data_IF_973101176490
#
_entry.id   IF_973101176490
#
_cell.length_a   1.000
_cell.length_b   1.000
_cell.length_c   1.000
_cell.angle_alpha   90.00
_cell.angle_beta   90.00
_cell.angle_gamma   90.00
#
_symmetry.space_group_name_H-M   'P 1'
#
loop_
_entity.id
_entity.type
_entity.pdbx_description
1 polymer ?
#
# COMPACT_ATOMS: atom_id res chain seq x y z
N UNK A 1 17.49 12.01 -7.88
CA UNK A 1 16.86 11.34 -8.50
C UNK A 1 15.80 10.91 -7.92
N UNK A 2 14.56 10.77 -8.59
CA UNK A 2 13.09 10.64 -7.78
C UNK A 2 13.06 9.05 -7.32
N UNK A 3 12.42 8.89 -6.57
CA UNK A 3 12.16 7.43 -6.25
C UNK A 3 11.71 6.57 -6.89
N UNK A 4 10.71 6.41 -7.86
CA UNK A 4 10.54 5.72 -8.53
C UNK A 4 11.30 5.18 -10.31
N UNK A 5 12.46 6.19 -9.37
CA UNK A 5 13.96 5.58 -10.85
C UNK A 5 14.82 5.44 -10.18
N UNK A 6 15.07 4.97 -8.80
CA UNK A 6 15.95 4.70 -7.86
C UNK A 6 16.15 3.42 -7.20
N UNK A 7 16.46 2.15 -8.02
CA UNK A 7 16.38 1.23 -7.08
C UNK A 7 17.42 0.66 -5.56
N UNK A 8 17.83 1.92 -4.85
CA UNK A 8 18.36 1.69 -3.79
C UNK A 8 17.47 2.27 -2.94
N UNK A 9 15.76 2.90 -3.47
CA UNK A 9 14.42 2.97 -2.72
C UNK A 9 13.62 2.12 -3.34
N UNK A 10 13.30 0.85 -3.02
CA UNK A 10 12.11 0.16 -2.96
C UNK A 10 10.78 0.22 -1.77
N UNK A 11 11.40 0.68 -0.94
CA UNK A 11 10.70 2.02 0.16
C UNK A 11 10.46 2.67 1.13
N UNK A 12 9.98 3.40 1.89
CA UNK A 12 10.11 4.19 3.06
C UNK A 12 9.30 3.87 3.81
N UNK A 13 9.19 4.19 4.94
CA UNK A 13 8.90 4.06 6.22
C UNK A 13 7.44 3.25 5.86
N UNK A 14 7.33 1.66 5.01
CA UNK A 14 6.57 0.89 4.79
C UNK A 14 7.19 -0.19 5.91
N UNK A 15 5.98 -0.72 6.45
CA UNK A 15 6.55 -1.89 7.39
C UNK A 15 7.01 -3.10 7.11
N UNK A 16 7.85 -4.00 7.39
CA UNK A 16 8.02 -5.25 6.94
C UNK A 16 7.00 -5.99 6.92
N UNK A 17 7.32 -6.86 5.90
CA UNK A 17 6.07 -7.80 5.49
C UNK A 17 5.96 -9.03 6.63
N UNK A 18 5.00 -9.49 7.03
CA UNK A 18 4.95 -10.13 7.92
C UNK A 18 3.86 -11.39 7.88
N UNK A 19 3.49 -12.32 8.88
CA UNK A 19 2.30 -13.26 9.01
C UNK A 19 1.65 -12.31 9.70
N UNK A 20 0.17 -12.69 8.49
CA UNK A 20 -1.06 -12.14 8.98
C UNK A 20 -2.19 -12.75 9.82
N UNK A 21 -2.09 -12.12 10.99
CA UNK A 21 -3.31 -12.76 12.01
C UNK A 21 -3.99 -11.73 12.26
N UNK A 22 -5.42 -12.06 12.19
CA UNK A 22 -6.59 -11.33 12.92
C UNK A 22 -6.06 -10.83 14.30
N UNK A 23 -6.43 -9.49 14.10
CA UNK A 23 -6.34 -9.22 15.84
C UNK A 23 -7.86 -7.93 16.25
N UNK A 24 -8.32 -8.19 17.03
CA UNK A 24 -9.56 -7.38 17.90
C UNK A 24 -9.30 -5.89 17.55
N UNK A 25 -8.41 -5.23 16.75
CA UNK A 25 -8.30 -4.39 16.64
C UNK A 25 -9.66 -3.52 15.59
N UNK A 26 -9.83 -2.13 15.87
CA UNK A 26 -10.79 -1.56 15.01
C UNK A 26 -10.34 -1.14 13.82
N UNK A 27 -11.48 -1.19 13.02
CA UNK A 27 -11.11 -1.43 11.49
C UNK A 27 -12.21 -0.05 10.64
N UNK A 28 -11.74 0.38 9.50
CA UNK A 28 -12.42 1.61 8.86
C UNK A 28 -11.48 1.34 7.07
N UNK A 29 -13.46 0.70 6.44
CA UNK A 29 -12.79 0.40 5.12
C UNK A 29 -12.75 1.74 4.69
N UNK A 30 -11.68 1.97 3.87
CA UNK A 30 -11.40 2.52 2.78
C UNK A 30 -11.89 2.78 1.45
N UNK A 31 -12.47 1.38 1.34
CA UNK A 31 -13.03 1.03 -0.25
C UNK A 31 -14.30 1.75 -0.51
N UNK A 32 -14.58 2.36 -1.75
CA UNK A 32 -15.75 2.84 -2.50
C UNK A 32 -14.86 3.66 -3.35
N UNK A 33 -16.13 4.91 -4.00
CA UNK A 33 -15.46 6.19 -4.66
C UNK A 33 -14.58 7.11 -4.22
N UNK A 34 -13.50 7.34 -5.01
CA UNK A 34 -12.35 8.14 -4.28
C UNK A 34 -12.18 9.47 -5.61
N UNK A 35 -12.03 10.35 -5.00
CA UNK A 35 -11.60 11.95 -5.92
C UNK A 35 -10.44 11.09 -6.94
N UNK A 36 -10.54 11.54 -7.86
CA UNK A 36 -9.34 10.69 -8.83
C UNK A 36 -8.79 11.29 -9.43
N UNK A 37 -7.41 12.20 -10.00
CA UNK A 37 -7.02 12.56 -11.38
C UNK A 37 -5.76 11.66 -12.05
N UNK A 38 -6.35 11.23 -13.30
CA UNK A 38 -5.37 10.89 -14.06
C UNK A 38 -4.59 11.44 -15.05
N UNK A 39 -3.15 11.58 -14.71
CA UNK A 39 -2.21 12.22 -15.89
C UNK A 39 -1.96 11.67 -17.12
N UNK A 40 -2.15 11.99 -18.22
CA UNK A 40 -1.32 11.00 -19.34
C UNK A 40 0.14 11.49 -19.15
N UNK A 41 0.74 12.85 -18.81
CA UNK A 41 1.91 13.30 -18.60
C UNK A 41 2.12 13.48 -17.16
N UNK A 42 2.91 12.55 -16.80
CA UNK A 42 3.77 12.81 -15.28
C UNK A 42 3.93 14.52 -15.10
N UNK A 43 4.53 14.83 -16.08
CA UNK A 43 5.22 16.28 -15.88
C UNK A 43 4.41 17.46 -15.70
N UNK A 44 3.42 17.21 -16.25
CA UNK A 44 1.77 18.11 -16.36
C UNK A 44 1.49 17.84 -14.48
N UNK A 45 1.21 16.86 -14.23
CA UNK A 45 1.11 16.47 -12.85
C UNK A 45 1.15 17.40 -11.80
N UNK A 46 -0.30 17.72 -11.06
CA UNK A 46 -0.14 19.14 -10.01
C UNK A 46 1.03 18.22 -8.63
N UNK A 47 1.88 19.11 -8.18
CA UNK A 47 3.10 18.42 -7.27
C UNK A 47 1.74 18.74 -5.86
N UNK A 48 1.33 19.17 -5.65
CA UNK A 48 1.10 19.91 -4.39
C UNK A 48 -0.57 19.09 -4.00
N UNK A 49 -1.07 18.20 -4.65
CA UNK A 49 -2.52 17.58 -4.76
C UNK A 49 -2.76 16.83 -2.95
N UNK A 50 -1.88 16.90 -2.90
CA UNK A 50 -2.29 16.47 -1.32
C UNK A 50 -2.00 17.30 -0.31
N UNK A 51 -2.28 18.86 -0.69
CA UNK A 51 -2.30 19.60 0.47
C UNK A 51 -4.11 19.71 1.32
N UNK A 52 -4.14 20.20 1.93
CA UNK A 52 -5.42 20.25 2.68
C UNK A 52 -6.13 21.65 2.37
N UNK A 53 -5.56 22.51 1.70
CA UNK A 53 -5.92 23.56 0.95
C UNK A 53 -6.32 23.25 -0.83
N UNK A 54 -5.77 22.29 -1.28
CA UNK A 54 -6.08 21.52 -2.65
C UNK A 54 -7.47 21.77 -3.24
N UNK A 55 -8.19 22.36 -4.33
CA UNK A 55 -9.37 21.88 -4.72
C UNK A 55 -9.52 20.97 -5.75
N UNK A 56 -10.00 20.09 -5.24
CA UNK A 56 -9.90 18.54 -6.65
C UNK A 56 -11.37 18.22 -6.53
N UNK A 57 -12.19 19.62 -6.90
CA UNK A 57 -13.69 19.52 -7.40
C UNK A 57 -13.87 19.11 -8.13
N UNK A 58 -13.05 19.60 -8.99
CA UNK A 58 -13.30 19.32 -10.64
C UNK A 58 -12.45 17.97 -10.88
N UNK A 59 -12.02 16.97 -10.23
CA UNK A 59 -11.45 15.54 -10.48
C UNK A 59 -12.59 14.95 -10.65
N UNK A 60 -12.01 13.47 -11.57
CA UNK A 60 -13.20 12.43 -11.77
C UNK A 60 -13.46 11.66 -10.70
N UNK A 61 -13.95 10.38 -10.71
CA UNK A 61 -14.07 9.78 -9.62
C UNK A 61 -13.65 7.94 -10.20
N UNK A 62 -12.71 7.13 -9.08
CA UNK A 62 -12.76 6.14 -9.23
C UNK A 62 -13.42 5.14 -8.41
N UNK A 63 -13.54 3.81 -8.45
CA UNK A 63 -13.78 3.06 -7.43
C UNK A 63 -12.39 2.28 -7.01
N UNK A 64 -12.21 2.43 -5.66
CA UNK A 64 -11.09 1.36 -4.63
C UNK A 64 -11.62 0.38 -4.16
N UNK A 65 -11.51 -0.78 -4.19
CA UNK A 65 -10.27 -1.12 -5.55
C UNK A 65 -10.69 -1.02 -6.78
N UNK A 66 -10.12 -0.55 -7.98
CA UNK A 66 -10.03 -0.38 -9.51
C UNK A 66 -8.82 -0.35 -9.76
N UNK A 67 -8.75 -0.45 -10.87
CA UNK A 67 -7.45 -0.67 -12.34
C UNK A 67 -8.27 0.80 -12.98
N UNK A 68 -6.95 1.22 -13.57
CA UNK A 68 -7.32 2.25 -14.18
C UNK A 68 -8.16 2.01 -15.53
N UNK A 69 -7.33 1.03 -16.38
CA UNK A 69 -7.52 0.29 -17.67
C UNK A 69 -9.17 0.06 -17.70
N UNK A 70 -9.21 -0.56 -16.23
CA UNK A 70 -11.13 -0.95 -16.42
C UNK A 70 -12.12 0.17 -16.34
N UNK A 71 -11.74 1.12 -15.75
CA UNK A 71 -12.40 2.91 -15.73
C UNK A 71 -12.21 3.65 -16.34
N UNK A 72 -11.81 2.92 -17.46
CA UNK A 72 -11.40 4.46 -18.99
C UNK A 72 -10.05 4.72 -18.94
N UNK A 73 -9.04 4.39 -17.98
CA UNK A 73 -8.03 5.78 -18.16
C UNK A 73 -6.88 4.86 -18.52
N UNK A 74 -6.25 4.79 -19.74
CA UNK A 74 -5.05 4.21 -20.62
C UNK A 74 -5.35 3.32 -21.31
N UNK A 75 -4.57 2.24 -21.42
CA UNK A 75 -4.36 1.13 -22.10
C UNK A 75 -4.29 0.00 -21.47
N UNK A 76 -4.99 -1.04 -21.62
CA UNK A 76 -4.38 -2.19 -21.06
C UNK A 76 -3.18 -3.34 -21.98
N UNK A 77 -2.60 -3.36 -21.20
CA UNK A 77 -1.26 -4.37 -21.85
C UNK A 77 -0.97 -5.54 -21.49
N UNK A 78 -1.08 -6.76 -22.68
CA UNK A 78 -1.07 -8.10 -21.60
C UNK A 78 -0.04 -8.56 -22.89
N UNK A 79 1.00 -9.37 -22.10
CA UNK A 79 2.03 -10.11 -22.46
C UNK A 79 2.23 -11.32 -21.86
N UNK A 80 2.36 -12.37 -22.67
CA UNK A 80 2.87 -13.67 -21.68
C UNK A 80 4.39 -14.05 -22.09
N UNK A 81 4.71 -13.47 -23.13
CA UNK A 81 6.31 -13.42 -23.25
C UNK A 81 7.07 -11.82 -23.34
N UNK A 82 8.12 -11.53 -22.75
CA UNK A 82 8.83 -10.13 -22.37
C UNK A 82 8.00 -9.61 -21.46
N UNK A 83 9.14 -8.33 -21.11
CA UNK A 83 8.53 -7.35 -19.93
C UNK A 83 7.57 -6.63 -20.80
N UNK A 84 6.61 -6.26 -19.79
CA UNK A 84 5.80 -5.25 -19.98
C UNK A 84 5.93 -3.84 -20.00
N UNK A 85 7.20 -3.94 -20.13
CA UNK A 85 8.19 -1.99 -20.91
C UNK A 85 8.35 -2.26 -22.59
N UNK A 86 8.60 -3.42 -22.79
CA UNK A 86 8.81 -3.52 -23.86
C UNK A 86 7.91 -3.60 -24.70
N UNK A 87 8.55 -1.85 -26.35
CA UNK A 87 7.39 -1.53 -27.24
C UNK A 87 6.71 -0.60 -26.38
N UNK A 88 6.86 0.05 -25.58
CA UNK A 88 6.21 1.19 -24.63
C UNK A 88 7.55 2.31 -24.34
N UNK A 89 8.81 1.47 -24.38
CA UNK A 89 9.71 2.67 -23.81
C UNK A 89 11.34 1.68 -24.45
N UNK A 90 12.24 2.48 -24.40
CA UNK A 90 13.44 1.64 -24.80
C UNK A 90 14.27 1.24 -23.29
N UNK A 91 15.02 -0.03 -23.55
CA UNK A 91 15.74 -0.50 -22.13
C UNK A 91 16.67 0.10 -21.75
N UNK A 92 16.56 1.09 -20.66
CA UNK A 92 17.29 2.03 -20.01
C UNK A 92 17.12 1.86 -18.32
N UNK A 93 17.87 0.78 -17.62
CA UNK A 93 16.89 0.58 -16.23
C UNK A 93 18.17 1.45 -15.69
N UNK A 94 17.86 2.04 -14.58
CA UNK A 94 16.77 1.80 -13.51
C UNK A 94 15.72 2.76 -14.39
N UNK A 95 15.94 3.70 -15.48
CA UNK A 95 15.30 4.82 -15.98
C UNK A 95 13.67 4.30 -16.81
N UNK A 96 12.31 3.95 -16.28
CA UNK A 96 11.46 4.06 -16.74
C UNK A 96 11.26 5.56 -17.57
N UNK A 97 10.26 5.12 -18.92
CA UNK A 97 10.11 6.67 -19.51
C UNK A 97 9.46 7.34 -19.41
N UNK A 98 9.24 8.66 -19.29
CA UNK A 98 8.64 10.15 -18.80
C UNK A 98 6.97 9.36 -19.94
N UNK A 99 7.31 9.51 -21.19
CA UNK A 99 6.32 9.06 -22.00
C UNK A 99 5.62 8.09 -21.79
N UNK A 100 3.99 8.12 -21.79
CA UNK A 100 3.26 6.85 -21.46
C UNK A 100 3.10 6.01 -19.97
N UNK A 101 4.12 6.97 -19.34
CA UNK A 101 4.18 6.68 -17.69
C UNK A 101 2.96 7.70 -16.77
N UNK A 102 2.01 7.33 -17.06
CA UNK A 102 0.62 8.07 -16.75
C UNK A 102 0.66 7.71 -15.06
N UNK A 103 0.44 8.84 -14.30
CA UNK A 103 0.03 9.02 -12.74
C UNK A 103 -0.99 9.16 -12.63
N UNK A 104 -2.34 8.28 -11.55
CA UNK A 104 -2.82 8.59 -10.88
C UNK A 104 -2.68 9.18 -9.43
N UNK A 105 -3.70 10.24 -9.17
CA UNK A 105 -3.79 10.60 -8.38
C UNK A 105 -5.30 10.53 -7.39
N UNK A 106 -4.79 10.33 -5.99
CA UNK A 106 -6.10 10.02 -5.46
C UNK A 106 -6.35 10.87 -3.93
N UNK A 107 -7.24 11.12 -3.95
CA UNK A 107 -7.95 11.87 -2.58
C UNK A 107 -9.05 11.37 -2.08
N UNK A 108 -9.39 11.10 -0.50
CA UNK A 108 -10.63 10.80 0.07
C UNK A 108 -10.41 10.76 1.60
N UNK A 109 -11.29 11.70 2.01
CA UNK A 109 -11.67 11.93 3.50
C UNK A 109 -12.25 11.03 4.57
N UNK A 110 -11.66 10.55 5.33
CA UNK A 110 -12.13 9.67 6.45
C UNK A 110 -12.21 10.21 8.19
N UNK A 111 -12.93 9.01 8.81
CA UNK A 111 -13.16 10.02 10.05
C UNK A 111 -13.05 8.93 11.10
N UNK A 112 -12.16 9.52 12.06
CA UNK A 112 -11.84 8.43 13.07
C UNK A 112 -12.32 9.00 14.42
N UNK A 113 -13.19 8.08 15.17
CA UNK A 113 -13.71 8.77 16.66
C UNK A 113 -12.77 8.06 17.52
N UNK A 114 -13.20 8.65 18.87
CA UNK A 114 -12.69 8.63 19.89
C UNK A 114 -12.54 7.14 19.99
N UNK A 115 -13.01 6.23 19.95
CA UNK A 115 -12.49 4.85 19.85
C UNK A 115 -10.99 4.69 19.42
N UNK A 116 -10.49 5.66 18.63
CA UNK A 116 -9.35 5.54 17.97
C UNK A 116 -8.24 6.30 18.79
N UNK A 117 -8.50 6.91 19.82
CA UNK A 117 -7.44 7.36 20.88
C UNK A 117 -6.34 6.31 21.48
N UNK A 118 -5.34 6.83 21.84
CA UNK A 118 -4.61 5.87 22.70
C UNK A 118 -4.06 5.12 21.89
N UNK A 119 -4.71 4.02 20.70
CA UNK A 119 -4.27 3.52 19.97
C UNK A 119 -3.27 3.63 19.62
N UNK A 120 -2.40 2.44 18.33
CA UNK A 120 -1.60 2.75 17.23
C UNK A 120 -2.25 2.52 15.89
N UNK A 121 -2.73 3.47 14.80
CA UNK A 121 -3.58 3.46 13.43
C UNK A 121 -2.28 3.20 12.58
N UNK A 122 -2.95 2.11 12.02
CA UNK A 122 -2.00 2.14 10.49
C UNK A 122 -2.92 2.18 9.73
N UNK A 123 -2.24 2.25 7.91
CA UNK A 123 -2.38 2.33 6.81
C UNK A 123 -2.34 1.05 6.40
N UNK A 124 -3.51 0.01 5.74
CA UNK A 124 -3.29 -0.81 4.83
C UNK A 124 -3.34 -0.74 3.05
N UNK A 125 -2.98 -0.80 2.27
CA UNK A 125 -2.60 -1.17 0.74
C UNK A 125 -2.65 -2.44 0.42
N UNK A 126 -3.56 -2.68 -0.22
CA UNK A 126 -3.87 -4.23 -0.34
C UNK A 126 -2.87 -4.74 -1.68
N UNK A 127 -2.56 -3.84 -2.56
CA UNK A 127 -2.12 -3.99 -3.74
C UNK A 127 -2.11 -2.57 -4.28
N UNK A 128 -1.05 -2.07 -4.93
CA UNK A 128 -0.65 -0.67 -6.03
C UNK A 128 0.19 -1.12 -7.22
N UNK A 129 -0.34 -0.27 -8.19
CA UNK A 129 0.40 -0.86 -9.66
C UNK A 129 1.06 0.04 -9.91
N UNK A 130 2.55 0.77 -10.15
CA UNK A 130 3.28 -0.31 -10.03
C UNK A 130 4.34 0.48 -8.69
N UNK A 131 3.86 1.29 -7.97
CA UNK A 131 3.90 2.00 -6.78
C UNK A 131 3.12 2.88 -6.17
N UNK A 132 3.17 3.06 -5.02
CA UNK A 132 2.37 4.26 -4.45
C UNK A 132 3.22 4.91 -3.35
N UNK A 133 2.75 6.42 -3.26
CA UNK A 133 3.27 7.80 -2.04
C UNK A 133 2.11 7.64 -1.94
N UNK A 134 1.94 7.90 -0.13
CA UNK A 134 1.47 8.26 0.64
C UNK A 134 1.18 9.57 1.13
N UNK A 135 0.45 10.05 1.37
CA UNK A 135 0.20 11.69 2.70
C UNK A 135 -1.06 11.16 3.35
N UNK A 136 -1.01 11.80 4.78
CA UNK A 136 -1.87 11.79 5.15
C UNK A 136 -2.13 13.31 6.44
N UNK A 137 -3.17 13.96 6.32
CA UNK A 137 -3.82 15.21 6.03
C UNK A 137 -2.09 16.33 5.74
N UNK A 138 -1.79 16.50 4.25
CA UNK A 138 -0.76 17.00 4.12
C UNK A 138 0.67 16.61 3.86
N UNK A 139 0.83 15.39 4.96
CA UNK A 139 2.20 15.29 5.34
C UNK A 139 2.47 14.41 4.81
N UNK A 140 3.81 13.74 4.13
CA UNK A 140 4.12 12.73 3.28
C UNK A 140 4.54 11.60 4.62
N UNK A 141 3.90 10.49 4.50
CA UNK A 141 4.22 9.18 5.19
C UNK A 141 4.89 8.07 4.72
N UNK A 142 5.11 8.24 3.79
CA UNK A 142 5.94 6.98 2.85
C UNK A 142 6.06 6.12 1.39
N UNK A 143 6.32 5.45 1.03
CA UNK A 143 6.13 5.00 -0.26
C UNK A 143 6.56 3.60 -0.32
N UNK A 144 6.35 3.16 -1.49
CA UNK A 144 5.99 1.61 -1.76
C UNK A 144 6.43 0.78 -2.82
N UNK A 145 7.10 -0.07 -3.40
CA UNK A 145 6.95 -0.49 -4.76
C UNK A 145 6.64 -2.01 -4.38
N UNK A 146 6.53 -3.06 -5.19
CA UNK A 146 6.05 -4.25 -5.46
C UNK A 146 4.63 -4.42 -5.93
N UNK A 147 4.51 -4.28 -6.99
CA UNK A 147 2.73 -4.02 -7.77
C UNK A 147 2.03 -4.53 -6.92
N UNK A 148 2.11 -5.89 -6.69
CA UNK A 148 1.01 -6.79 -5.82
C UNK A 148 1.04 -7.36 -4.31
N UNK A 149 1.62 -7.07 -3.87
CA UNK A 149 2.00 -7.07 -2.58
C UNK A 149 1.40 -6.30 -1.32
N UNK A 150 0.96 -6.24 -0.36
CA UNK A 150 0.50 -5.12 0.43
C UNK A 150 1.56 -4.44 0.51
N UNK A 151 1.04 -2.69 1.12
CA UNK A 151 1.90 -1.97 1.85
C UNK A 151 1.36 -1.08 2.99
N UNK A 152 2.18 -1.37 3.97
CA UNK A 152 1.05 -0.95 5.56
C UNK A 152 2.76 -0.04 6.11
N UNK A 153 1.57 0.95 6.55
CA UNK A 153 2.24 2.19 7.57
C UNK A 153 1.56 2.74 8.50
N UNK A 154 2.67 3.03 9.63
CA UNK A 154 2.40 3.22 10.68
C UNK A 154 1.94 4.64 10.36
N UNK A 155 0.42 5.73 11.03
CA UNK A 155 0.14 6.89 10.45
C UNK A 155 -0.38 7.55 11.70
N UNK A 156 -0.09 6.45 12.84
CA UNK A 156 -0.81 7.27 14.42
C UNK A 156 -0.37 8.54 14.62
N UNK A 157 1.12 9.42 14.08
CA UNK A 157 1.32 10.73 14.28
C UNK A 157 1.03 11.33 13.45
N UNK A 158 0.16 10.62 12.52
CA UNK A 158 -0.61 11.39 10.90
C UNK A 158 -1.97 11.83 11.30
N UNK A 159 -2.57 10.88 11.93
CA UNK A 159 -4.07 11.24 11.86
C UNK A 159 -4.48 11.46 13.30
N UNK A 160 -5.93 12.24 13.28
CA UNK A 160 -6.67 13.15 14.47
C UNK A 160 -7.75 12.10 14.49
N UNK A 161 -8.29 12.53 15.96
CA UNK A 161 -9.72 12.20 15.97
C UNK A 161 -10.35 13.42 15.05
N UNK A 162 -11.66 12.80 14.54
CA UNK A 162 -12.59 13.49 13.71
C UNK A 162 -11.92 13.44 11.84
N UNK A 163 -12.20 14.60 11.33
CA UNK A 163 -12.05 14.10 9.84
C UNK A 163 -10.67 14.31 9.67
N UNK A 164 -10.03 13.43 8.43
CA UNK A 164 -8.66 13.24 7.90
C UNK A 164 -8.38 13.57 6.58
N UNK A 165 -7.69 13.28 6.05
CA UNK A 165 -7.26 13.56 4.37
C UNK A 165 -6.56 12.23 4.12
N UNK A 166 -6.09 11.49 3.34
CA UNK A 166 -5.75 10.55 2.51
C UNK A 166 -5.25 10.89 1.67
N UNK A 167 -4.13 11.37 0.67
CA UNK A 167 -4.07 11.50 -0.64
C UNK A 167 -2.99 9.92 -0.98
N UNK A 168 -2.91 9.90 -2.44
CA UNK A 168 -2.34 8.83 -3.09
C UNK A 168 -1.55 9.24 -4.56
N UNK A 169 -0.47 8.57 -4.31
CA UNK A 169 0.51 8.88 -5.93
C UNK A 169 0.66 7.76 -6.53
N UNK A 170 0.09 7.15 -7.80
CA UNK A 170 0.78 6.20 -8.04
C UNK A 170 1.14 6.41 -9.62
N UNK A 171 2.31 6.01 -9.93
CA UNK A 171 2.92 5.91 -11.20
C UNK A 171 2.81 4.61 -12.14
N UNK A 172 2.13 4.23 -13.30
CA UNK A 172 2.30 3.32 -14.10
C UNK A 172 3.44 2.43 -14.03
N UNK A 173 4.66 3.09 -14.36
CA UNK A 173 6.04 2.58 -14.32
C UNK A 173 6.89 3.15 -13.35
N UNK A 174 7.41 2.44 -12.54
CA UNK A 174 8.91 2.49 -12.16
C UNK A 174 10.12 1.94 -11.95
N UNK A 175 11.14 1.80 -11.62
CA UNK A 175 12.62 1.08 -11.79
C UNK A 175 12.28 -0.76 -11.80
N UNK A 176 11.30 -0.68 -10.56
CA UNK A 176 11.13 -2.26 -10.54
C UNK A 176 10.06 -3.11 -11.42
N UNK A 177 9.53 -1.99 -12.48
CA UNK A 177 8.73 -2.52 -13.57
C UNK A 177 9.51 -3.07 -14.63
N UNK A 178 11.21 -2.68 -14.62
CA UNK A 178 12.37 -3.34 -15.39
C UNK A 178 12.10 -5.14 -14.74
N UNK A 179 12.44 -5.71 -13.85
CA UNK A 179 11.88 -6.96 -12.92
C UNK A 179 10.64 -7.50 -12.79
N UNK A 180 9.65 -6.55 -12.60
CA UNK A 180 8.42 -7.37 -12.68
C UNK A 180 7.72 -7.94 -13.62
N UNK A 181 7.56 -9.19 -14.63
CA UNK A 181 7.53 -9.72 -15.09
C UNK A 181 6.82 -11.17 -15.29
N UNK A 182 5.27 -11.01 -15.71
CA UNK A 182 4.48 -12.29 -15.17
C UNK A 182 3.76 -12.59 -16.54
N UNK A 183 3.09 -13.77 -17.04
CA UNK A 183 1.93 -14.16 -17.90
C UNK A 183 0.37 -13.49 -17.48
N UNK A 184 0.56 -12.19 -17.41
CA UNK A 184 -0.77 -11.61 -16.79
C UNK A 184 -1.02 -10.16 -17.12
N UNK A 185 -2.31 -9.72 -17.57
CA UNK A 185 -2.75 -8.41 -17.57
C UNK A 185 -1.93 -7.06 -16.83
N UNK A 186 -1.36 -6.39 -17.30
CA UNK A 186 -0.62 -5.13 -16.63
C UNK A 186 -1.66 -3.88 -16.71
N UNK A 187 -2.22 -4.26 -15.23
CA UNK A 187 -3.27 -3.00 -14.79
C UNK A 187 -2.50 -2.04 -14.19
N UNK A 188 -2.85 -0.99 -13.52
CA UNK A 188 -2.44 0.38 -13.09
C UNK A 188 -3.58 0.63 -12.05
N UNK A 189 -3.14 1.12 -11.05
CA UNK A 189 -4.25 1.29 -9.60
C UNK A 189 -3.97 0.43 -8.51
N UNK A 190 -5.18 0.19 -7.96
CA UNK A 190 -5.29 -0.34 -6.64
C UNK A 190 -6.11 -1.37 -6.78
N UNK A 191 -5.66 -2.96 -6.72
CA UNK A 191 -6.74 -3.90 -7.06
C UNK A 191 -7.10 -5.05 -5.88
N UNK A 192 -6.77 -4.29 -4.86
CA UNK A 192 -7.29 -4.50 -3.30
C UNK A 192 -7.57 -3.82 -2.58
N UNK A 193 -8.16 -4.68 -1.24
CA UNK A 193 -8.68 -3.56 -0.24
C UNK A 193 -7.89 -2.31 0.29
N UNK A 194 -8.42 -1.18 0.50
CA UNK A 194 -7.62 0.04 1.39
C UNK A 194 -8.50 0.13 2.63
N UNK A 195 -7.97 -0.24 3.84
CA UNK A 195 -8.09 0.35 4.86
C UNK A 195 -7.14 0.70 6.04
N UNK A 196 -8.33 1.57 7.20
CA UNK A 196 -7.16 2.05 8.79
C UNK A 196 -7.33 0.55 9.19
N UNK A 197 -6.47 0.43 10.57
CA UNK A 197 -6.89 -0.44 11.26
C UNK A 197 -6.03 0.59 12.59
N UNK A 198 -6.23 -0.21 13.93
CA UNK A 198 -6.02 0.13 15.15
C UNK A 198 -5.16 -1.21 15.39
N UNK A 199 -4.13 -1.26 16.42
CA UNK A 199 -3.00 -1.93 17.35
C UNK A 199 -3.57 -1.33 18.17
N UNK A 200 -3.43 -2.41 19.92
CA UNK A 200 -2.90 -1.37 20.84
C UNK A 200 -1.32 -1.20 21.08
N UNK A 201 -0.58 -0.84 22.02
CA UNK A 201 0.78 -0.65 21.87
C UNK A 201 1.62 -1.42 22.19
N UNK A 202 0.54 -2.15 23.18
CA UNK A 202 1.31 -3.87 23.53
C UNK A 202 1.02 -4.83 22.58
N UNK A 203 1.79 -5.32 21.96
CA UNK A 203 0.81 -6.22 21.18
C UNK A 203 2.44 -7.30 20.36
N UNK A 204 1.74 -8.53 20.13
CA UNK A 204 2.57 -9.19 19.18
C UNK A 204 2.75 -8.46 17.58
N UNK A 205 3.97 -8.64 17.40
CA UNK A 205 4.58 -7.52 16.10
C UNK A 205 4.61 -8.96 15.08
N UNK A 206 4.90 -10.06 15.09
CA UNK A 206 4.67 -11.31 14.43
C UNK A 206 5.34 -12.73 14.83
N UNK A 207 4.83 -13.36 14.47
CA UNK A 207 5.24 -14.89 14.98
C UNK A 207 5.83 -15.37 13.76
N UNK A 208 7.28 -16.08 13.95
CA UNK A 208 7.35 -17.44 13.49
C UNK A 208 7.42 -18.78 14.14
N UNK A 209 6.57 -19.81 13.45
CA UNK A 209 6.68 -20.90 13.53
C UNK A 209 7.70 -22.35 12.93
N UNK A 210 8.41 -22.69 13.50
CA UNK A 210 9.55 -24.09 13.17
C UNK A 210 8.69 -25.28 13.71
N UNK A 211 8.21 -25.98 12.49
CA UNK A 211 8.09 -27.14 13.43
C UNK A 211 8.62 -28.45 12.57
N UNK A 212 8.99 -29.69 12.92
CA UNK A 212 9.64 -30.51 12.63
C UNK A 212 8.25 -31.58 12.21
N UNK A 213 8.81 -33.38 11.62
CA UNK A 213 8.01 -34.49 11.32
C UNK A 213 8.55 -35.03 12.53
N UNK A 214 9.34 -34.73 13.33
CA UNK A 214 9.57 -35.59 14.85
C UNK A 214 9.02 -35.31 15.89
N UNK A 215 8.07 -34.16 15.53
CA UNK A 215 7.58 -33.28 16.89
C UNK A 215 8.01 -32.48 17.36
N UNK A 216 9.19 -31.83 17.07
CA UNK A 216 10.09 -31.08 17.64
C UNK A 216 9.00 -29.09 17.18
N UNK A 217 8.91 -28.44 18.09
CA UNK A 217 8.34 -26.84 17.68
C UNK A 217 8.99 -26.02 18.20
N UNK A 218 9.72 -25.21 17.36
CA UNK A 218 10.06 -23.34 18.15
C UNK A 218 9.73 -22.59 18.23
N UNK A 219 8.71 -21.91 18.62
CA UNK A 219 7.77 -20.54 18.29
C UNK A 219 9.14 -19.64 18.93
N UNK A 220 9.22 -18.08 18.01
CA UNK A 220 9.31 -16.76 18.24
C UNK A 220 8.04 -15.89 18.36
N UNK A 221 8.22 -15.29 19.06
CA UNK A 221 7.41 -13.89 19.34
C UNK A 221 8.12 -12.40 18.82
N UNK A 222 7.71 -11.97 17.84
CA UNK A 222 8.05 -10.65 17.68
C UNK A 222 7.37 -9.80 18.34
N UNK A 223 7.63 -8.53 19.81
CA UNK A 223 6.35 -7.83 20.55
C UNK A 223 7.10 -6.71 20.13
N UNK A 224 6.23 -5.96 20.59
CA UNK A 224 6.11 -3.99 20.89
C UNK A 224 6.57 -3.94 22.13
N UNK A 225 7.48 -2.85 21.82
CA UNK A 225 7.50 -2.51 23.24
C UNK A 225 6.91 -1.95 24.35
N UNK A 226 7.48 -2.56 25.57
CA UNK A 226 6.80 -2.77 26.76
C UNK A 226 6.17 -4.03 27.18
N UNK A 227 6.20 -5.12 26.16
CA UNK A 227 5.38 -5.95 26.53
C UNK A 227 6.57 -7.23 27.07
N UNK A 228 6.53 -7.90 27.94
CA UNK A 228 7.38 -8.47 29.23
C UNK A 228 7.39 -10.06 29.23
N UNK A 229 6.03 -10.37 28.80
CA UNK A 229 5.30 -11.94 29.08
C UNK A 229 4.30 -12.23 27.61
N UNK A 230 4.91 -13.20 26.68
CA UNK A 230 3.98 -13.73 25.85
C UNK A 230 3.76 -15.28 26.06
N UNK A 231 2.63 -15.51 26.36
CA UNK A 231 2.26 -17.19 26.24
C UNK A 231 1.55 -18.16 24.91
N UNK A 232 2.50 -18.88 24.83
CA UNK A 232 2.09 -19.85 23.78
C UNK A 232 1.07 -21.46 24.52
N UNK A 233 -0.02 -21.38 23.31
CA UNK A 233 -0.81 -22.90 23.71
C UNK A 233 -1.11 -23.43 22.87
N UNK A 234 -0.43 -24.87 22.92
CA UNK A 234 -0.67 -25.86 21.74
C UNK A 234 -1.89 -26.66 21.81
N UNK A 235 -2.55 -26.45 20.74
CA UNK A 235 -4.21 -27.36 21.02
C UNK A 235 -3.83 -28.51 20.22
N UNK A 236 -4.34 -29.29 20.41
CA UNK A 236 -5.20 -30.74 19.61
C UNK A 236 -5.78 -30.19 18.54
N UNK A 237 -6.08 -30.72 17.46
CA UNK A 237 -7.24 -30.98 16.23
C UNK A 237 -8.45 -30.61 17.03
N UNK A 238 -8.83 -30.92 18.25
CA UNK A 238 -10.17 -30.60 18.97
C UNK A 238 -10.46 -29.42 20.19
N UNK A 239 -9.13 -28.91 20.19
CA UNK A 239 -9.12 -27.30 20.69
C UNK A 239 -8.71 -27.97 22.32
N UNK A 240 -8.11 -29.19 22.06
CA UNK A 240 -7.36 -29.61 24.04
C UNK A 240 -5.83 -29.09 23.78
N UNK A 241 -5.30 -28.48 24.84
CA UNK A 241 -4.11 -28.33 25.40
C UNK A 241 -3.39 -29.32 25.90
#
# INVERSE_FOLDING_TARGET
MPDWQNPQVVQQNRIPMSARFDTDGLKLMLNGIWNFNWNEDMNARPTDFYSLQYDDSAWDTIPVPGMWELNGYGDPVYLNIGYAWKGHYANNPPYPADWHNYVGQYRRNFVLDEDWEGKDVFLHIGSATSNVRVWINGKEVGYSEDSKLEARFNITKYVKTGENLIALEIFRWCDGTYLEDQDLWRLSGISRDVYVYSREKKRIEDINVQASASGEASLRAEVSKGVTEVTFEILDPKGES
#
